data_IF_187525196785
#
_entry.id   IF_187525196785
#
_cell.length_a   1.000
_cell.length_b   1.000
_cell.length_c   1.000
_cell.angle_alpha   90.00
_cell.angle_beta   90.00
_cell.angle_gamma   90.00
#
_symmetry.space_group_name_H-M   'P 1'
#
loop_
_entity.id
_entity.type
_entity.pdbx_description
1 polymer ?
#
# COMPACT_ATOMS: atom_id res chain seq x y z
N UNK A 1 -24.33 40.60 -17.27
CA UNK A 1 -23.04 39.99 -17.72
C UNK A 1 -21.40 39.71 -16.76
N UNK A 2 -21.44 41.25 -16.38
CA UNK A 2 -20.42 41.02 -14.97
C UNK A 2 -20.35 40.30 -13.82
N UNK A 3 -21.96 40.11 -13.32
CA UNK A 3 -22.24 39.50 -12.14
C UNK A 3 -21.94 38.12 -12.21
N UNK A 4 -22.21 37.41 -13.43
CA UNK A 4 -21.90 36.08 -13.65
C UNK A 4 -20.86 35.70 -13.53
N UNK A 5 -19.70 36.35 -14.91
CA UNK A 5 -18.01 36.41 -13.96
C UNK A 5 -17.47 36.41 -13.10
N UNK A 6 -18.27 36.60 -11.94
CA UNK A 6 -17.97 37.13 -10.65
C UNK A 6 -17.84 35.61 -9.93
N UNK A 7 -19.08 35.01 -10.08
CA UNK A 7 -19.76 34.10 -9.89
C UNK A 7 -18.67 32.94 -9.88
N UNK A 8 -18.15 32.83 -11.18
CA UNK A 8 -17.87 31.98 -11.65
C UNK A 8 -16.04 31.98 -11.30
N UNK A 9 -15.42 33.40 -10.72
CA UNK A 9 -14.05 33.32 -10.23
C UNK A 9 -13.93 33.11 -8.82
N UNK A 10 -15.45 33.22 -8.45
CA UNK A 10 -15.75 32.98 -6.67
C UNK A 10 -15.24 31.33 -6.69
N UNK A 11 -15.99 30.47 -7.29
CA UNK A 11 -16.56 28.82 -7.83
C UNK A 11 -14.90 28.68 -8.17
N UNK A 12 -14.28 28.99 -8.94
CA UNK A 12 -12.98 28.34 -9.24
C UNK A 12 -12.05 28.53 -7.88
N UNK A 13 -12.13 29.50 -7.03
CA UNK A 13 -10.73 29.43 -5.79
C UNK A 13 -11.79 28.81 -4.65
N UNK A 14 -12.90 28.44 -4.46
CA UNK A 14 -13.57 27.53 -3.84
C UNK A 14 -13.29 25.83 -4.08
N UNK A 15 -12.93 25.69 -5.54
CA UNK A 15 -12.83 24.54 -6.08
C UNK A 15 -10.83 23.90 -5.67
N UNK A 16 -10.27 25.11 -6.35
CA UNK A 16 -8.97 24.86 -5.70
C UNK A 16 -8.55 24.93 -3.71
N UNK A 17 -9.58 25.37 -3.30
CA UNK A 17 -9.13 24.88 -1.88
C UNK A 17 -9.31 23.89 -1.03
N UNK A 18 -9.85 22.82 -1.51
CA UNK A 18 -9.92 21.15 -1.12
C UNK A 18 -8.99 20.52 -1.59
N UNK A 19 -8.28 20.80 -2.74
CA UNK A 19 -7.10 20.28 -3.04
C UNK A 19 -5.96 20.36 -2.14
N UNK A 20 -5.70 21.89 -1.66
CA UNK A 20 -4.68 22.34 -0.73
C UNK A 20 -5.34 21.76 0.95
N UNK A 21 -6.33 21.70 1.23
CA UNK A 21 -6.85 21.52 2.28
C UNK A 21 -6.47 19.99 2.88
N UNK A 22 -6.12 19.27 1.77
CA UNK A 22 -5.94 17.69 2.20
C UNK A 22 -4.39 17.31 2.15
N UNK A 23 -3.36 17.82 1.54
CA UNK A 23 -2.28 18.02 2.23
C UNK A 23 -1.83 18.68 2.95
N UNK A 24 -2.66 19.73 3.58
CA UNK A 24 -2.30 20.66 4.60
C UNK A 24 -2.70 20.02 5.80
N UNK A 25 -3.59 19.36 5.79
CA UNK A 25 -4.34 18.91 7.25
C UNK A 25 -3.04 17.48 7.14
N UNK A 26 -2.68 16.78 6.39
CA UNK A 26 -1.28 15.62 6.28
C UNK A 26 -0.21 16.08 6.65
N UNK A 27 0.29 17.39 6.93
CA UNK A 27 1.36 17.30 7.07
C UNK A 27 1.11 17.91 8.56
N UNK A 28 -0.22 18.38 8.96
CA UNK A 28 -0.52 18.66 10.49
C UNK A 28 -0.20 17.69 11.20
N UNK A 29 -0.94 16.09 10.71
CA UNK A 29 -1.08 14.69 10.82
C UNK A 29 0.37 14.22 11.08
N UNK A 30 1.12 14.55 10.67
CA UNK A 30 2.69 14.36 10.38
C UNK A 30 3.26 14.88 11.28
N UNK A 31 2.90 16.22 11.98
CA UNK A 31 3.38 16.86 13.13
C UNK A 31 2.33 15.94 14.32
N UNK A 32 1.51 15.46 14.27
CA UNK A 32 1.11 14.46 15.55
C UNK A 32 1.52 13.04 15.77
N UNK A 33 1.50 12.94 14.38
CA UNK A 33 2.76 11.45 14.74
C UNK A 33 3.97 11.34 14.82
N UNK A 34 5.04 12.42 14.78
CA UNK A 34 6.16 12.50 15.29
C UNK A 34 5.96 12.57 16.71
N UNK A 35 5.51 13.10 17.42
CA UNK A 35 5.25 12.62 18.93
C UNK A 35 5.19 11.30 19.04
N UNK A 36 3.73 10.99 18.76
CA UNK A 36 3.55 9.75 19.31
C UNK A 36 4.92 8.38 18.61
N UNK A 37 5.54 8.82 17.44
CA UNK A 37 6.25 8.10 17.91
C UNK A 37 8.11 7.86 18.22
N UNK A 38 7.90 9.76 18.73
CA UNK A 38 8.96 9.59 19.79
C UNK A 38 8.28 8.98 20.91
N UNK A 39 7.69 8.79 21.29
CA UNK A 39 7.33 8.57 22.87
C UNK A 39 6.87 6.76 22.52
N UNK A 40 7.40 6.43 21.46
CA UNK A 40 7.53 5.20 21.23
C UNK A 40 9.16 4.70 20.88
N UNK A 41 10.05 5.53 21.27
CA UNK A 41 11.24 5.29 21.03
C UNK A 41 12.20 5.51 19.56
N UNK A 42 11.21 5.66 18.45
CA UNK A 42 11.49 5.88 17.19
C UNK A 42 12.86 7.64 17.08
N UNK A 43 13.83 7.40 16.80
CA UNK A 43 14.59 8.49 16.63
C UNK A 43 13.98 10.04 15.69
N UNK A 44 14.06 11.13 16.57
CA UNK A 44 13.55 12.48 15.56
C UNK A 44 14.65 11.96 13.95
N UNK A 45 15.54 11.63 13.93
CA UNK A 45 16.41 11.79 12.92
C UNK A 45 15.78 10.47 11.76
N UNK A 46 15.30 9.42 12.31
CA UNK A 46 14.43 8.53 11.84
C UNK A 46 13.27 9.04 11.24
N UNK A 47 12.56 9.41 11.95
CA UNK A 47 11.06 9.98 11.92
C UNK A 47 10.97 11.31 10.51
N UNK A 48 12.03 12.33 10.70
CA UNK A 48 12.48 13.45 9.43
C UNK A 48 12.52 12.87 8.02
N UNK A 49 13.70 11.58 8.47
CA UNK A 49 14.14 11.25 6.85
C UNK A 49 13.30 9.71 6.56
N UNK A 50 12.33 9.49 6.99
CA UNK A 50 11.13 8.83 6.71
C UNK A 50 9.84 9.34 6.27
N UNK A 51 8.55 9.32 7.35
CA UNK A 51 7.89 9.96 7.50
C UNK A 51 7.74 11.40 7.51
N UNK A 52 8.58 12.29 7.82
CA UNK A 52 8.62 13.67 7.78
C UNK A 52 8.67 14.07 5.69
N UNK A 53 9.69 12.71 5.36
CA UNK A 53 9.57 13.10 3.46
C UNK A 53 8.04 12.31 2.53
N UNK A 54 7.27 11.39 3.84
CA UNK A 54 6.30 11.27 2.94
C UNK A 54 5.34 12.17 2.28
N UNK A 55 4.52 11.50 1.26
CA UNK A 55 3.94 12.47 0.45
C UNK A 55 2.39 11.65 0.86
N UNK A 56 1.12 12.13 0.50
CA UNK A 56 0.12 12.34 0.70
C UNK A 56 -0.49 11.51 -0.50
N UNK A 57 -0.88 10.39 -0.80
CA UNK A 57 -1.02 9.14 -1.73
C UNK A 57 -2.80 8.77 -2.13
N UNK A 58 -3.29 9.70 -2.70
CA UNK A 58 -4.71 9.76 -2.62
C UNK A 58 -4.99 7.93 -3.49
N UNK A 59 -4.57 7.34 -3.94
CA UNK A 59 -4.55 6.02 -4.48
C UNK A 59 -4.27 4.99 -4.01
N UNK A 60 -3.27 5.49 -2.53
CA UNK A 60 -3.21 4.15 -1.91
C UNK A 60 -4.61 3.48 -0.81
N UNK A 61 -5.29 4.91 -0.31
CA UNK A 61 -6.71 4.88 -0.32
C UNK A 61 -8.04 4.06 -1.02
N UNK A 62 -7.41 4.26 -2.41
CA UNK A 62 -8.97 4.07 -3.00
C UNK A 62 -8.36 2.62 -3.35
N UNK A 63 -7.25 1.98 -3.15
CA UNK A 63 -6.79 0.73 -3.23
C UNK A 63 -7.13 -0.01 -2.40
N UNK A 64 -7.03 0.34 -1.11
CA UNK A 64 -7.32 -0.08 0.48
C UNK A 64 -8.64 -0.47 0.59
N UNK A 65 -9.49 0.29 -0.27
CA UNK A 65 -11.38 0.60 -0.35
C UNK A 65 -11.65 -0.46 -0.85
N UNK A 66 -10.47 -0.64 -2.05
CA UNK A 66 -11.06 -1.64 -3.64
C UNK A 66 -10.36 -2.72 -3.29
N UNK A 67 -10.91 -4.12 -2.40
CA UNK A 67 -10.19 -4.99 -2.72
C UNK A 67 -11.13 -6.13 -3.85
N UNK A 68 -10.63 -6.54 -4.60
CA UNK A 68 -11.14 -7.52 -6.00
C UNK A 68 -11.66 -8.56 -4.99
N UNK A 69 -11.27 -9.38 -3.50
CA UNK A 69 -11.39 -10.66 -3.33
C UNK A 69 -13.00 -10.06 -2.47
N UNK A 70 -13.56 -9.12 -2.24
CA UNK A 70 -14.78 -8.93 -2.13
C UNK A 70 -15.70 -8.39 -2.72
N UNK A 71 -15.61 -8.00 -4.18
CA UNK A 71 -16.32 -7.58 -5.14
C UNK A 71 -16.05 -8.62 -6.52
N UNK A 72 -15.29 -9.52 -6.54
CA UNK A 72 -15.38 -10.55 -7.88
C UNK A 72 -15.77 -12.06 -7.01
N UNK A 73 -16.73 -12.77 -7.62
CA UNK A 73 -17.35 -13.68 -7.61
C UNK A 73 -15.89 -14.69 -7.59
N UNK A 74 -16.23 -15.89 -6.78
CA UNK A 74 -15.13 -16.63 -6.77
C UNK A 74 -14.38 -17.57 -7.77
N UNK A 75 -15.48 -17.86 -8.46
CA UNK A 75 -14.81 -18.30 -9.47
C UNK A 75 -13.98 -17.78 -10.61
N UNK A 76 -14.47 -16.33 -10.74
CA UNK A 76 -13.79 -15.35 -11.52
C UNK A 76 -12.68 -14.96 -10.74
N UNK A 77 -12.13 -14.88 -9.41
CA UNK A 77 -11.42 -14.68 -8.64
C UNK A 77 -10.32 -15.99 -8.61
N UNK A 78 -10.69 -16.90 -8.43
CA UNK A 78 -9.63 -18.06 -8.75
C UNK A 78 -9.17 -17.90 -10.08
N UNK A 79 -9.70 -17.93 -10.96
CA UNK A 79 -9.56 -18.30 -13.04
C UNK A 79 -8.57 -17.15 -13.20
N UNK A 80 -8.44 -16.01 -12.28
CA UNK A 80 -7.98 -15.10 -12.61
C UNK A 80 -6.37 -15.04 -12.41
N UNK A 81 -6.49 -15.26 -10.60
CA UNK A 81 -4.99 -15.87 -10.04
C UNK A 81 -3.94 -17.26 -10.22
N UNK A 82 -5.21 -18.10 -10.01
CA UNK A 82 -4.49 -19.36 -10.66
C UNK A 82 -4.29 -19.88 -12.15
N UNK A 83 -4.55 -19.18 -12.87
CA UNK A 83 -4.31 -19.50 -14.49
C UNK A 83 -3.05 -20.28 -14.60
N UNK A 84 -3.56 -21.15 -16.18
CA UNK A 84 -2.42 -21.78 -16.10
C UNK A 84 -0.94 -21.41 -16.74
N UNK A 85 -0.85 -20.08 -17.08
CA UNK A 85 0.08 -18.91 -17.35
C UNK A 85 1.09 -19.41 -15.88
N UNK A 86 0.55 -18.58 -15.18
CA UNK A 86 1.26 -18.47 -13.65
C UNK A 86 1.40 -20.21 -13.06
N UNK A 87 0.70 -21.25 -12.78
CA UNK A 87 1.00 -22.24 -12.68
C UNK A 87 2.42 -22.85 -13.22
N UNK A 88 2.37 -22.83 -14.68
CA UNK A 88 3.59 -23.04 -15.56
C UNK A 88 5.09 -22.01 -15.12
N UNK A 89 4.41 -20.78 -14.83
CA UNK A 89 5.72 -20.03 -14.55
C UNK A 89 6.11 -20.59 -13.07
N UNK A 90 4.93 -21.25 -11.68
CA UNK A 90 5.65 -21.61 -10.46
C UNK A 90 6.39 -22.67 -10.98
N UNK A 91 5.53 -23.75 -11.77
CA UNK A 91 6.45 -25.20 -12.05
C UNK A 91 8.33 -24.53 -12.60
N UNK A 92 8.19 -24.13 -13.81
CA UNK A 92 9.31 -23.64 -14.01
C UNK A 92 10.44 -22.99 -13.06
N UNK A 93 10.07 -22.50 -12.18
CA UNK A 93 10.54 -21.53 -10.72
C UNK A 93 11.64 -22.57 -9.72
N UNK A 94 9.88 -23.48 -10.05
CA UNK A 94 10.71 -25.17 -8.84
C UNK A 94 11.39 -25.55 -9.61
N UNK A 95 11.37 -26.27 -10.70
CA UNK A 95 12.61 -26.76 -11.54
C UNK A 95 13.72 -26.69 -11.24
N UNK A 96 13.88 -24.79 -11.79
CA UNK A 96 15.44 -24.03 -11.39
C UNK A 96 15.84 -24.00 -10.13
N UNK A 97 14.94 -24.05 -9.21
CA UNK A 97 15.39 -23.51 -7.91
C UNK A 97 15.21 -25.07 -6.85
N UNK A 98 14.94 -25.87 -7.43
CA UNK A 98 14.42 -27.32 -6.76
C UNK A 98 15.42 -27.19 -5.09
N UNK A 99 16.25 -26.76 -5.38
CA UNK A 99 17.72 -27.85 -4.15
C UNK A 99 17.23 -26.77 -3.37
N UNK A 100 17.28 -25.65 -3.60
CA UNK A 100 16.92 -24.35 -2.18
C UNK A 100 15.66 -24.55 -1.59
N UNK A 101 14.44 -24.54 -2.89
CA UNK A 101 13.09 -24.58 -2.41
C UNK A 101 12.72 -26.05 -1.21
N UNK A 102 13.78 -27.15 -1.79
CA UNK A 102 13.13 -28.69 -0.68
C UNK A 102 13.93 -28.05 0.15
N UNK A 103 14.94 -27.35 0.30
CA UNK A 103 15.94 -27.22 1.57
C UNK A 103 14.81 -26.16 2.29
N UNK A 104 14.13 -24.95 1.95
CA UNK A 104 13.28 -24.32 2.84
C UNK A 104 11.91 -25.02 3.29
N UNK A 105 11.42 -25.88 2.41
CA UNK A 105 10.10 -26.66 2.85
C UNK A 105 10.53 -27.20 3.71
N UNK A 106 12.10 -28.30 3.94
CA UNK A 106 12.24 -28.77 4.94
C UNK A 106 12.36 -28.51 6.70
N UNK A 107 12.79 -27.52 6.26
CA UNK A 107 13.96 -26.49 7.27
C UNK A 107 12.22 -25.53 7.94
N UNK A 108 11.74 -25.23 7.15
CA UNK A 108 10.46 -24.18 7.67
C UNK A 108 9.26 -25.14 8.40
N UNK A 109 9.34 -26.19 7.35
CA UNK A 109 7.90 -27.45 7.78
C UNK A 109 6.96 -26.78 6.69
N UNK A 110 7.18 -26.20 5.30
CA UNK A 110 6.20 -25.12 4.58
C UNK A 110 5.79 -26.58 3.51
N UNK A 111 4.82 -26.37 3.24
CA UNK A 111 4.07 -27.32 1.60
C UNK A 111 4.66 -25.96 0.45
N UNK A 112 5.79 -26.83 -0.27
CA UNK A 112 6.26 -26.37 -1.14
C UNK A 112 5.13 -25.37 -2.57
N UNK A 113 4.14 -25.81 -2.55
CA UNK A 113 2.87 -25.62 -3.25
C UNK A 113 2.62 -24.39 -2.63
N UNK A 114 2.31 -24.30 -1.29
CA UNK A 114 2.42 -23.25 -0.63
C UNK A 114 2.78 -22.01 -0.61
N UNK A 115 3.89 -22.38 -0.54
CA UNK A 115 5.06 -21.06 -0.84
C UNK A 115 5.25 -20.61 -2.55
N UNK A 116 5.03 -21.85 -3.27
CA UNK A 116 5.59 -21.13 -4.63
C UNK A 116 4.05 -20.19 -4.89
N UNK A 117 2.62 -20.67 -4.60
CA UNK A 117 1.58 -20.10 -4.85
C UNK A 117 1.52 -18.26 -4.26
N UNK A 118 1.80 -18.39 -3.01
CA UNK A 118 2.42 -17.26 -2.11
C UNK A 118 3.25 -16.36 -3.16
N UNK A 119 4.40 -16.93 -3.37
CA UNK A 119 5.43 -15.99 -4.50
C UNK A 119 4.17 -15.65 -6.09
N UNK A 120 3.80 -16.51 -6.21
CA UNK A 120 2.93 -16.42 -7.53
C UNK A 120 1.79 -15.31 -7.37
N UNK A 121 1.35 -15.20 -6.26
CA UNK A 121 0.05 -14.48 -5.98
C UNK A 121 0.53 -13.01 -5.45
N UNK A 122 1.31 -12.88 -4.37
CA UNK A 122 1.98 -11.52 -4.53
C UNK A 122 2.39 -10.74 -5.12
N UNK A 123 3.47 -11.15 -5.81
CA UNK A 123 4.98 -10.62 -6.57
C UNK A 123 5.06 -11.24 -8.18
N UNK A 124 3.91 -11.89 -8.32
CA UNK A 124 4.23 -12.58 -9.70
C UNK A 124 5.37 -13.43 -9.81
N UNK A 125 6.04 -14.43 -8.42
CA UNK A 125 7.18 -14.13 -8.51
C UNK A 125 8.48 -13.53 -8.67
N UNK A 126 8.34 -12.46 -8.30
CA UNK A 126 8.88 -11.18 -8.45
C UNK A 126 9.30 -10.16 -9.27
N UNK A 127 8.38 -10.61 -10.39
CA UNK A 127 7.97 -10.04 -11.27
C UNK A 127 7.03 -8.64 -10.91
N UNK A 128 6.62 -8.42 -10.12
CA UNK A 128 6.08 -7.12 -9.41
C UNK A 128 6.18 -6.95 -8.29
N UNK A 129 6.82 -5.86 -8.00
CA UNK A 129 7.58 -5.18 -6.60
C UNK A 129 6.81 -4.22 -6.31
N UNK A 130 5.66 -3.79 -7.03
CA UNK A 130 5.06 -2.64 -6.40
C UNK A 130 5.66 -1.18 -7.07
N UNK A 131 4.67 -0.38 -7.28
CA UNK A 131 5.55 0.93 -7.63
C UNK A 131 5.08 2.44 -6.49
N UNK A 132 4.98 2.00 -5.71
CA UNK A 132 4.33 3.17 -4.76
C UNK A 132 5.61 3.47 -3.48
N UNK A 133 5.78 4.14 -2.95
CA UNK A 133 6.68 4.20 -1.97
C UNK A 133 6.08 3.47 -0.47
N UNK A 134 6.82 3.05 -0.25
CA UNK A 134 6.35 2.37 0.87
C UNK A 134 5.96 3.18 2.36
N UNK A 135 6.83 4.11 2.66
CA UNK A 135 6.74 5.05 3.92
C UNK A 135 5.47 5.93 3.61
N UNK A 136 5.39 6.66 2.62
CA UNK A 136 4.31 7.25 2.14
C UNK A 136 3.07 7.13 2.02
N UNK A 137 2.88 5.72 1.67
CA UNK A 137 1.75 4.52 1.46
C UNK A 137 1.29 4.32 3.03
N UNK A 138 1.75 3.88 3.60
CA UNK A 138 1.78 3.49 5.02
C UNK A 138 1.76 4.46 5.79
N UNK A 139 1.81 6.38 5.87
CA UNK A 139 1.75 7.13 6.34
C UNK A 139 0.60 8.02 5.41
N UNK A 140 0.05 7.78 4.26
CA UNK A 140 -1.18 7.83 3.99
C UNK A 140 -2.38 7.10 4.57
N UNK A 141 -2.04 5.88 5.05
CA UNK A 141 -3.39 5.33 5.75
C UNK A 141 -3.31 5.33 6.91
N UNK A 142 -2.23 5.75 7.95
CA UNK A 142 -1.89 5.62 9.30
C UNK A 142 -3.10 7.04 8.89
N UNK A 143 -2.55 8.22 8.29
CA UNK A 143 -3.74 9.29 8.25
C UNK A 143 -5.22 9.37 8.17
N UNK A 144 -5.63 8.05 7.12
CA UNK A 144 -7.10 7.67 6.67
C UNK A 144 -7.70 7.14 7.59
N UNK A 145 -8.71 7.19 8.44
CA UNK A 145 -9.46 7.03 10.19
C UNK A 145 -9.87 5.83 9.75
N UNK A 146 -10.06 4.90 8.55
CA UNK A 146 -10.38 3.66 8.91
C UNK A 146 -9.53 2.47 9.40
N UNK A 147 -8.18 2.50 9.15
CA UNK A 147 -7.43 1.73 9.95
C UNK A 147 -6.55 1.86 10.86
N UNK A 148 -6.45 3.33 11.13
CA UNK A 148 -5.17 4.46 11.33
C UNK A 148 -4.70 3.51 12.50
N UNK A 149 -5.04 2.98 13.54
CA UNK A 149 -4.40 2.18 14.44
C UNK A 149 -3.54 1.01 14.10
N UNK A 150 -3.85 0.99 13.13
CA UNK A 150 -3.30 -0.74 12.72
C UNK A 150 -1.95 -0.25 11.59
N UNK A 151 -2.18 1.35 10.46
CA UNK A 151 -1.36 1.43 10.15
C UNK A 151 0.07 2.77 10.92
N UNK A 152 -0.85 2.88 11.85
CA UNK A 152 0.53 3.42 12.75
C UNK A 152 1.15 2.71 13.12
N UNK A 153 0.75 1.16 13.46
CA UNK A 153 1.77 0.50 14.65
C UNK A 153 2.85 -0.16 13.50
N UNK A 154 2.04 -0.39 12.31
CA UNK A 154 3.39 -1.07 11.07
C UNK A 154 4.23 -0.16 10.73
N UNK A 155 3.78 1.56 10.72
CA UNK A 155 4.49 2.47 10.47
C UNK A 155 5.70 2.84 11.22
N UNK A 156 5.61 2.36 12.46
CA UNK A 156 6.97 2.58 13.43
C UNK A 156 7.43 1.48 13.96
N UNK A 157 6.86 0.03 13.16
CA UNK A 157 7.96 -1.25 13.39
C UNK A 157 9.26 -1.15 12.42
#
# INVERSE_FOLDING_TARGET
>A
MKKIKIYIFFLCIIINFKAYATDAEFEEWKKKFQSIALERGVSLNTIENTVGKSIFLKDVIKFDRYQPEFYEDTKTYVSKRANIKRVNTGIKIYNKNKKIIDKITKEFSVDKNLLLSLMGIETNFGNYLGKMDIVSSLATLSYDQRRSEFFTSELIT
#
